data_IF_261231049615
#
_entry.id   IF_261231049615
#
_cell.length_a   1.000
_cell.length_b   1.000
_cell.length_c   1.000
_cell.angle_alpha   90.00
_cell.angle_beta   90.00
_cell.angle_gamma   90.00
#
_symmetry.space_group_name_H-M   'P 1'
#
loop_
_entity.id
_entity.type
_entity.pdbx_description
1 polymer ?
#
# COMPACT_ATOMS: atom_id res chain seq x y z
N UNK A 1 1.88 35.12 -38.24
CA UNK A 1 0.90 36.01 -38.24
C UNK A 1 0.16 35.15 -39.56
N UNK A 2 -1.28 34.70 -38.80
CA UNK A 2 -1.76 34.38 -40.26
C UNK A 2 -2.34 35.19 -41.51
N UNK A 3 -1.82 35.27 -42.21
CA UNK A 3 -2.42 36.28 -43.38
C UNK A 3 -3.51 34.97 -44.62
N UNK A 4 -4.11 35.59 -44.78
CA UNK A 4 -5.36 34.61 -46.09
C UNK A 4 -5.60 35.81 -46.81
N UNK A 5 -5.22 35.67 -48.10
CA UNK A 5 -4.96 36.70 -49.06
C UNK A 5 -6.26 36.04 -50.26
N UNK A 6 -7.28 36.35 -49.99
CA UNK A 6 -8.01 36.08 -51.14
C UNK A 6 -7.59 36.70 -52.74
N UNK A 7 -7.44 35.42 -53.10
CA UNK A 7 -6.70 36.16 -54.27
C UNK A 7 -7.82 35.33 -55.53
N UNK A 8 -8.84 34.92 -55.85
CA UNK A 8 -9.88 35.02 -56.40
C UNK A 8 -11.35 35.66 -56.23
N UNK A 9 -10.75 36.66 -56.94
CA UNK A 9 -11.99 37.93 -56.84
C UNK A 9 -12.61 37.87 -57.90
N UNK A 10 -13.61 38.53 -58.40
CA UNK A 10 -14.68 38.56 -59.80
C UNK A 10 -14.01 40.10 -60.03
N UNK A 11 -13.48 40.38 -61.55
CA UNK A 11 -12.68 41.55 -62.07
C UNK A 11 -11.16 41.04 -62.04
N UNK A 12 -11.01 40.03 -61.41
CA UNK A 12 -9.08 39.95 -61.22
C UNK A 12 -8.34 39.61 -62.12
N UNK A 13 -7.11 39.32 -62.73
CA UNK A 13 -6.43 38.27 -63.89
C UNK A 13 -6.04 37.24 -63.38
N UNK A 14 -7.25 36.38 -64.48
CA UNK A 14 -7.41 34.94 -63.95
C UNK A 14 -6.36 34.35 -63.74
N UNK A 15 -5.04 34.40 -65.01
CA UNK A 15 -4.30 33.34 -64.71
C UNK A 15 -3.50 33.62 -63.12
N UNK A 16 -2.59 34.70 -62.89
CA UNK A 16 -2.37 35.21 -61.70
C UNK A 16 -2.79 34.69 -60.77
N UNK A 17 -3.94 35.02 -60.55
CA UNK A 17 -4.88 34.85 -58.99
C UNK A 17 -4.94 33.47 -59.17
N UNK A 18 -5.25 32.61 -60.08
CA UNK A 18 -5.63 31.22 -59.74
C UNK A 18 -3.72 30.52 -59.21
N UNK A 19 -2.55 30.79 -59.79
CA UNK A 19 -1.32 30.17 -59.70
C UNK A 19 -1.41 30.76 -57.88
N UNK A 20 -1.40 31.98 -57.53
CA UNK A 20 -1.48 32.70 -56.51
C UNK A 20 -2.36 31.82 -55.17
N UNK A 21 -3.58 31.69 -55.52
CA UNK A 21 -4.52 30.89 -54.80
C UNK A 21 -3.95 29.51 -54.26
N UNK A 22 -3.25 28.43 -55.27
CA UNK A 22 -3.00 27.18 -55.35
C UNK A 22 -1.63 27.58 -54.64
N UNK A 23 -0.92 28.38 -54.74
CA UNK A 23 0.42 28.45 -53.55
C UNK A 23 0.02 28.72 -52.15
N UNK A 24 -1.34 29.70 -51.67
CA UNK A 24 -1.94 29.84 -50.71
C UNK A 24 -2.68 28.44 -50.12
N UNK A 25 -2.99 27.53 -50.73
CA UNK A 25 -3.51 26.33 -50.10
C UNK A 25 -2.48 25.40 -49.79
N UNK A 26 -1.26 25.44 -50.65
CA UNK A 26 -0.22 24.82 -50.45
C UNK A 26 0.43 24.93 -49.02
N UNK A 27 0.50 26.10 -48.65
CA UNK A 27 0.61 26.78 -47.57
C UNK A 27 -0.33 26.25 -46.73
N UNK A 28 -1.82 26.44 -46.63
CA UNK A 28 -2.58 25.99 -45.54
C UNK A 28 -2.56 24.54 -45.29
N UNK A 29 -1.63 23.87 -46.09
CA UNK A 29 -1.51 22.21 -45.65
C UNK A 29 -1.05 22.50 -44.34
N UNK A 30 -0.07 23.10 -44.08
CA UNK A 30 0.87 22.40 -43.14
C UNK A 30 0.54 22.97 -42.09
N UNK A 31 -0.61 23.39 -41.74
CA UNK A 31 -1.87 23.67 -40.44
C UNK A 31 -2.03 22.38 -39.71
N UNK A 32 -2.19 20.79 -40.71
CA UNK A 32 -2.30 19.83 -39.97
C UNK A 32 -1.08 19.33 -39.41
N UNK A 33 -0.11 20.09 -39.22
CA UNK A 33 1.48 19.84 -37.86
C UNK A 33 0.28 20.63 -36.65
N UNK A 34 -0.40 21.51 -36.65
CA UNK A 34 -1.46 22.28 -35.96
C UNK A 34 -2.20 20.90 -34.72
N UNK A 35 -2.63 20.51 -36.00
CA UNK A 35 -3.93 19.06 -35.04
C UNK A 35 -2.96 18.53 -34.23
N UNK A 36 -1.76 17.90 -34.64
CA UNK A 36 -0.87 17.01 -33.49
C UNK A 36 -0.16 17.49 -32.61
N UNK A 37 -0.14 19.01 -32.43
CA UNK A 37 0.28 19.44 -30.89
C UNK A 37 -1.09 19.92 -29.97
N UNK A 38 -2.39 19.88 -30.76
CA UNK A 38 -3.79 20.14 -29.99
C UNK A 38 -3.85 21.66 -29.71
N UNK A 39 -5.91 21.75 -29.48
CA UNK A 39 -6.06 22.75 -29.52
C UNK A 39 -5.32 23.57 -28.04
N UNK A 40 -5.46 25.05 -28.46
CA UNK A 40 -5.08 25.28 -26.93
C UNK A 40 -3.26 24.89 -26.61
N UNK A 41 -2.38 24.92 -27.87
CA UNK A 41 -1.56 24.86 -27.34
C UNK A 41 -0.42 25.69 -27.87
N UNK A 42 0.48 26.17 -27.10
CA UNK A 42 1.54 26.93 -26.96
C UNK A 42 2.95 26.13 -28.27
N UNK A 43 3.53 26.04 -29.05
CA UNK A 43 4.48 25.99 -29.92
C UNK A 43 5.75 26.46 -29.70
N UNK A 44 5.51 27.47 -29.60
CA UNK A 44 6.98 28.55 -29.70
C UNK A 44 6.65 29.86 -29.17
N UNK A 45 8.01 30.37 -28.48
CA UNK A 45 7.47 32.06 -27.93
C UNK A 45 6.72 31.79 -26.43
N UNK A 46 5.73 32.73 -26.20
CA UNK A 46 5.47 33.16 -25.17
C UNK A 46 5.36 32.86 -23.66
N UNK A 47 6.97 33.59 -23.56
CA UNK A 47 7.76 33.55 -22.47
C UNK A 47 7.53 34.54 -21.56
N UNK A 48 7.18 34.22 -20.54
CA UNK A 48 6.61 35.24 -19.29
C UNK A 48 7.63 35.72 -18.83
N UNK A 49 7.91 36.98 -18.42
CA UNK A 49 8.48 37.81 -17.84
C UNK A 49 8.24 39.12 -17.01
N UNK A 50 7.97 38.55 -15.60
CA UNK A 50 7.10 39.29 -14.69
C UNK A 50 5.76 39.49 -15.25
N UNK A 51 5.11 40.83 -15.15
CA UNK A 51 3.77 40.69 -15.73
C UNK A 51 3.43 40.54 -17.51
N UNK A 52 4.57 40.64 -17.82
CA UNK A 52 4.13 40.41 -19.75
C UNK A 52 4.58 38.91 -20.39
N UNK A 53 3.76 38.77 -21.26
CA UNK A 53 4.34 37.40 -22.20
C UNK A 53 4.79 38.25 -23.33
N UNK A 54 5.90 37.39 -24.03
CA UNK A 54 6.53 37.34 -25.15
C UNK A 54 6.02 37.37 -26.19
N UNK A 55 6.08 37.57 -27.19
CA UNK A 55 5.59 37.43 -28.53
C UNK A 55 5.83 35.83 -28.57
N UNK A 56 4.39 35.08 -29.63
CA UNK A 56 5.15 33.72 -30.28
C UNK A 56 4.05 32.94 -30.85
N UNK A 57 4.18 31.84 -30.90
CA UNK A 57 3.19 31.37 -31.98
C UNK A 57 2.51 30.25 -31.14
N UNK A 58 0.96 30.23 -31.53
CA UNK A 58 -0.22 29.51 -30.84
C UNK A 58 -0.84 28.60 -31.41
N UNK A 59 -1.44 27.46 -31.27
CA UNK A 59 -2.39 26.77 -32.23
C UNK A 59 -4.07 27.24 -31.33
N UNK A 60 -5.45 27.34 -31.91
CA UNK A 60 -6.35 27.54 -31.95
C UNK A 60 -7.48 26.75 -32.61
N UNK A 61 -8.19 25.96 -32.32
CA UNK A 61 -9.50 25.59 -33.13
C UNK A 61 -8.16 25.31 -34.53
N UNK A 62 -7.45 24.20 -34.64
CA UNK A 62 -6.61 23.74 -35.49
C UNK A 62 -5.59 24.92 -36.58
N UNK A 63 -5.81 26.07 -36.04
CA UNK A 63 -5.01 27.11 -36.51
C UNK A 63 -3.75 27.65 -35.95
N UNK A 64 -3.05 27.57 -36.91
CA UNK A 64 -1.54 28.40 -36.55
C UNK A 64 -1.41 29.25 -36.43
N UNK A 65 -1.27 30.26 -35.46
CA UNK A 65 -1.32 31.54 -35.40
C UNK A 65 0.01 32.46 -34.20
N UNK A 66 0.01 33.91 -34.82
CA UNK A 66 0.80 33.93 -34.14
C UNK A 66 0.13 35.02 -33.20
N UNK A 67 1.02 35.36 -31.90
CA UNK A 67 0.62 35.52 -30.53
C UNK A 67 1.45 37.05 -30.63
N UNK A 68 0.89 38.42 -30.19
CA UNK A 68 1.68 39.29 -30.44
C UNK A 68 1.87 39.91 -28.66
N UNK A 69 2.07 39.14 -28.15
CA UNK A 69 2.33 38.95 -26.41
C UNK A 69 1.38 40.14 -25.88
N UNK A 70 2.07 40.66 -24.57
CA UNK A 70 1.54 41.64 -23.80
C UNK A 70 1.42 41.75 -22.28
N UNK A 71 0.89 42.32 -22.02
CA UNK A 71 0.67 42.37 -20.22
C UNK A 71 -0.59 40.97 -20.23
N UNK A 72 -0.31 39.97 -19.30
CA UNK A 72 -0.82 39.12 -18.67
C UNK A 72 -2.32 39.25 -18.52
N UNK A 73 -3.49 39.03 -19.14
CA UNK A 73 -5.04 39.01 -18.55
C UNK A 73 -5.09 37.43 -19.01
N UNK A 74 -6.62 37.32 -17.96
CA UNK A 74 -7.12 36.19 -17.71
C UNK A 74 -7.45 35.43 -19.73
N UNK A 75 -7.93 36.01 -20.54
CA UNK A 75 -7.93 36.15 -21.64
C UNK A 75 -7.55 36.38 -23.02
N UNK A 76 -7.58 35.29 -24.26
CA UNK A 76 -6.82 35.53 -25.16
C UNK A 76 -8.10 35.53 -26.53
N UNK A 77 -7.59 36.14 -27.40
CA UNK A 77 -9.17 36.49 -27.94
C UNK A 77 -8.35 36.34 -29.75
N UNK A 78 -8.85 35.99 -30.72
CA UNK A 78 -8.21 36.21 -32.47
C UNK A 78 -8.63 37.43 -32.95
N UNK A 79 -7.83 38.38 -32.64
CA UNK A 79 -8.24 39.43 -33.44
C UNK A 79 -8.34 39.45 -35.33
N UNK A 80 -8.51 39.83 -35.55
CA UNK A 80 -8.95 39.76 -37.32
C UNK A 80 -9.15 41.27 -37.91
N UNK A 81 -7.98 41.38 -38.98
CA UNK A 81 -7.67 42.88 -39.50
C UNK A 81 -8.09 42.68 -41.02
N UNK A 82 -9.09 42.96 -41.52
CA UNK A 82 -8.75 43.22 -42.84
C UNK A 82 -8.78 44.60 -43.66
N UNK A 83 -7.83 44.08 -44.90
CA UNK A 83 -7.29 45.04 -45.68
C UNK A 83 -8.13 45.16 -47.23
N UNK A 84 -8.42 46.23 -47.88
CA UNK A 84 -9.86 46.44 -48.30
C UNK A 84 -8.98 46.94 -49.75
N UNK A 85 -8.78 46.80 -51.07
CA UNK A 85 -7.98 47.02 -52.25
C UNK A 85 -9.43 47.70 -53.38
N UNK A 86 -9.45 48.63 -54.01
CA UNK A 86 -10.01 48.67 -55.10
C UNK A 86 -9.64 48.29 -55.87
N UNK A 87 -10.40 47.62 -57.07
CA UNK A 87 -10.53 46.56 -57.73
C UNK A 87 -10.77 47.57 -59.31
N UNK A 88 -10.15 46.92 -60.23
CA UNK A 88 -10.66 47.51 -61.96
C UNK A 88 -11.76 48.11 -62.23
N UNK A 89 -12.68 47.46 -61.78
CA UNK A 89 -14.21 47.51 -61.54
C UNK A 89 -15.00 49.06 -60.61
N UNK A 90 -13.53 49.34 -59.82
CA UNK A 90 -14.01 50.51 -59.21
C UNK A 90 -14.54 49.98 -57.70
N UNK A 91 -14.61 48.82 -57.43
CA UNK A 91 -15.30 48.10 -55.89
C UNK A 91 -14.07 48.07 -54.96
N UNK A 92 -14.53 48.48 -53.83
CA UNK A 92 -13.59 48.07 -52.69
C UNK A 92 -13.68 46.33 -52.17
N UNK A 93 -12.83 45.84 -52.36
CA UNK A 93 -13.00 44.51 -51.51
C UNK A 93 -12.13 44.20 -50.73
N UNK A 94 -12.17 42.89 -49.91
CA UNK A 94 -11.46 42.74 -48.68
C UNK A 94 -10.31 41.50 -49.67
N UNK A 95 -8.92 42.03 -49.39
CA UNK A 95 -7.75 41.66 -50.58
C UNK A 95 -7.24 40.39 -49.40
N UNK A 96 -6.92 40.93 -48.32
CA UNK A 96 -6.23 40.32 -47.45
C UNK A 96 -6.51 40.38 -45.52
N UNK A 97 -6.87 38.95 -45.25
CA UNK A 97 -7.35 39.12 -43.86
C UNK A 97 -6.31 38.39 -42.67
N UNK A 98 -5.79 39.32 -42.02
CA UNK A 98 -4.92 38.89 -40.87
C UNK A 98 -5.70 38.89 -39.82
N UNK A 99 -5.42 37.45 -39.07
CA UNK A 99 -5.69 36.93 -37.93
C UNK A 99 -4.20 37.06 -37.03
N UNK A 100 -4.49 37.98 -35.99
CA UNK A 100 -3.35 37.57 -35.18
C UNK A 100 -4.18 37.50 -33.35
N UNK A 101 -3.07 36.70 -32.31
CA UNK A 101 -3.83 36.22 -31.14
C UNK A 101 -3.53 37.55 -30.76
N UNK A 102 -4.49 38.33 -29.85
CA UNK A 102 -4.03 39.29 -28.61
C UNK A 102 -4.74 38.71 -27.30
N UNK A 103 -4.26 39.34 -26.35
CA UNK A 103 -4.93 39.32 -24.91
C UNK A 103 -6.16 40.74 -24.80
N UNK A 104 -6.67 40.08 -24.28
CA UNK A 104 -8.19 40.80 -24.06
C UNK A 104 -9.16 40.20 -24.47
N UNK A 105 -10.44 40.51 -24.46
CA UNK A 105 -11.29 40.36 -24.76
C UNK A 105 -12.06 40.61 -26.58
N UNK A 106 -12.75 39.57 -26.58
CA UNK A 106 -12.89 39.67 -28.58
C UNK A 106 -14.34 39.11 -28.18
N UNK A 107 -14.70 38.70 -30.15
CA UNK A 107 -15.85 37.82 -30.04
C UNK A 107 -15.91 36.83 -29.06
N UNK A 108 -14.95 35.86 -29.36
CA UNK A 108 -14.55 34.49 -28.93
C UNK A 108 -13.57 34.73 -28.25
N UNK A 109 -13.59 34.08 -26.78
CA UNK A 109 -12.54 34.17 -25.71
C UNK A 109 -12.02 32.83 -25.56
N UNK A 110 -10.69 32.52 -25.30
CA UNK A 110 -9.92 31.76 -24.95
C UNK A 110 -9.49 32.03 -23.47
N UNK A 111 -9.40 30.83 -22.39
CA UNK A 111 -8.61 31.04 -21.27
C UNK A 111 -7.28 31.30 -21.74
N UNK A 112 -6.42 31.83 -21.36
CA UNK A 112 -4.66 32.14 -21.72
C UNK A 112 -4.68 30.79 -20.33
N UNK A 113 -5.00 30.34 -19.06
CA UNK A 113 -4.60 29.57 -18.39
C UNK A 113 -4.86 27.57 -19.06
N UNK A 114 -5.55 27.67 -19.89
CA UNK A 114 -6.04 26.37 -20.82
C UNK A 114 -5.07 26.23 -21.84
N UNK A 115 -3.66 27.09 -21.77
CA UNK A 115 -3.17 26.75 -22.80
C UNK A 115 -1.57 26.46 -22.76
N UNK A 116 -1.64 25.49 -22.83
CA UNK A 116 -0.21 24.40 -22.38
C UNK A 116 1.01 24.48 -23.30
N UNK A 117 1.66 24.65 -22.67
CA UNK A 117 3.06 24.69 -23.66
C UNK A 117 3.78 23.12 -24.17
N UNK A 118 3.88 22.62 -25.14
CA UNK A 118 4.40 21.71 -25.75
C UNK A 118 6.10 21.35 -25.24
N UNK A 119 6.11 20.10 -24.40
CA UNK A 119 7.52 19.57 -24.34
C UNK A 119 8.04 19.37 -25.58
N UNK A 120 9.00 19.51 -25.62
CA UNK A 120 10.04 19.06 -27.03
C UNK A 120 10.20 17.19 -27.01
N UNK A 121 10.37 16.95 -28.25
CA UNK A 121 10.43 15.28 -28.32
C UNK A 121 11.27 15.05 -27.70
N UNK A 122 12.40 15.37 -27.30
CA UNK A 122 13.78 15.21 -26.61
C UNK A 122 13.43 15.08 -25.24
N UNK A 123 13.10 16.00 -24.42
CA UNK A 123 12.49 15.81 -22.93
C UNK A 123 11.36 15.14 -23.02
N UNK A 124 10.38 14.76 -23.96
CA UNK A 124 9.77 13.40 -23.67
C UNK A 124 10.32 12.06 -23.45
N UNK A 125 11.20 12.05 -24.73
CA UNK A 125 12.02 10.98 -24.54
C UNK A 125 12.34 10.67 -23.28
N UNK A 126 13.38 11.54 -22.56
CA UNK A 126 13.69 11.83 -21.30
C UNK A 126 12.84 11.37 -20.10
N UNK A 127 11.68 12.06 -20.29
CA UNK A 127 10.73 11.78 -19.24
C UNK A 127 10.43 10.25 -19.11
N UNK A 128 10.54 9.86 -20.40
CA UNK A 128 9.87 8.50 -20.61
C UNK A 128 10.90 7.45 -20.27
N UNK A 129 12.17 7.65 -20.11
CA UNK A 129 13.48 7.08 -19.86
C UNK A 129 13.43 6.55 -18.56
N UNK A 130 12.83 8.12 -17.71
CA UNK A 130 12.76 8.21 -16.07
C UNK A 130 11.65 7.79 -15.79
N UNK A 131 10.69 6.81 -16.47
CA UNK A 131 9.62 6.22 -15.85
C UNK A 131 9.95 4.74 -15.76
N UNK A 132 8.82 4.31 -14.85
CA UNK A 132 9.26 2.68 -14.70
C UNK A 132 8.83 2.47 -15.72
N UNK A 133 9.95 0.99 -16.46
CA UNK A 133 9.24 0.23 -17.99
C UNK A 133 8.33 -0.59 -17.20
N UNK A 134 7.11 -0.93 -18.27
CA UNK A 134 6.40 -2.10 -17.96
C UNK A 134 6.78 -2.83 -17.25
N UNK A 135 7.73 -4.27 -18.08
CA UNK A 135 8.64 -4.76 -17.07
C UNK A 135 8.83 -4.94 -15.77
N UNK A 136 9.12 -3.51 -15.41
CA UNK A 136 9.30 -3.28 -13.55
C UNK A 136 7.95 -3.44 -12.80
N UNK A 137 7.40 -2.88 -13.55
CA UNK A 137 5.75 -2.57 -12.78
C UNK A 137 4.97 -3.93 -12.64
N UNK A 138 5.21 -5.03 -13.82
CA UNK A 138 4.75 -6.62 -13.69
C UNK A 138 5.68 -7.33 -12.81
N UNK A 139 6.76 -7.13 -12.19
CA UNK A 139 7.72 -7.52 -11.76
C UNK A 139 7.45 -7.30 -10.45
N UNK A 140 6.91 -5.90 -9.71
CA UNK A 140 6.51 -5.16 -8.84
C UNK A 140 5.19 -5.87 -8.23
N UNK A 141 4.69 -5.85 -9.28
CA UNK A 141 2.67 -6.78 -9.12
C UNK A 141 2.92 -8.24 -8.56
N UNK A 142 3.56 -9.12 -9.32
CA UNK A 142 4.06 -10.36 -9.08
C UNK A 142 4.97 -10.76 -7.25
N UNK A 143 5.64 -9.57 -6.90
CA UNK A 143 6.17 -9.80 -6.19
C UNK A 143 5.38 -9.58 -4.97
N UNK A 144 4.14 -8.45 -5.16
CA UNK A 144 3.50 -8.10 -4.04
C UNK A 144 2.50 -9.25 -3.95
N UNK A 145 1.81 -9.83 -5.20
CA UNK A 145 1.36 -11.17 -4.65
C UNK A 145 1.70 -12.18 -4.03
N UNK A 146 2.98 -12.58 -4.37
CA UNK A 146 3.26 -13.39 -3.42
C UNK A 146 3.90 -12.88 -1.81
N UNK A 147 4.13 -11.87 -2.03
CA UNK A 147 4.02 -10.98 -0.07
C UNK A 147 2.60 -11.17 0.78
N UNK A 148 1.66 -10.82 -0.48
CA UNK A 148 0.13 -11.17 0.43
C UNK A 148 0.14 -12.50 0.70
N UNK A 149 0.15 -13.55 -0.37
CA UNK A 149 -0.04 -14.85 0.20
C UNK A 149 0.79 -15.13 1.46
N UNK A 150 2.20 -14.84 1.43
CA UNK A 150 2.90 -15.15 2.52
C UNK A 150 2.55 -14.30 3.77
N UNK A 151 1.97 -12.62 4.11
CA UNK A 151 1.54 -12.45 5.00
C UNK A 151 -0.36 -12.64 5.23
N UNK A 152 -0.68 -13.11 4.69
CA UNK A 152 -2.39 -13.61 4.91
C UNK A 152 -2.84 -14.12 6.07
N UNK A 153 -1.78 -14.91 6.68
CA UNK A 153 -1.75 -16.02 7.93
C UNK A 153 -1.53 -14.73 9.02
N UNK A 154 -1.09 -13.56 8.86
CA UNK A 154 -0.38 -12.47 9.61
C UNK A 154 -1.77 -11.97 10.31
N UNK A 155 -2.66 -12.35 10.81
CA UNK A 155 -3.76 -11.32 11.52
C UNK A 155 -3.68 -10.99 13.02
N UNK A 156 -4.25 -9.79 13.55
CA UNK A 156 -4.31 -9.74 15.16
C UNK A 156 -5.34 -10.79 15.31
N UNK A 157 -4.52 -11.33 16.82
CA UNK A 157 -5.55 -11.93 17.25
C UNK A 157 -5.61 -13.50 16.98
N UNK A 158 -4.64 -14.07 15.76
CA UNK A 158 -4.76 -15.15 14.87
C UNK A 158 -3.42 -15.87 15.22
N UNK A 159 -2.25 -15.14 15.63
CA UNK A 159 -0.97 -15.81 15.22
C UNK A 159 -0.30 -15.50 16.64
N UNK A 160 0.27 -16.24 17.32
CA UNK A 160 1.53 -15.71 18.35
C UNK A 160 2.53 -16.19 17.91
N UNK A 161 4.10 -15.49 18.29
CA UNK A 161 5.13 -16.02 18.09
C UNK A 161 6.57 -15.78 19.32
N UNK A 162 7.25 -16.71 19.66
CA UNK A 162 8.28 -17.10 20.37
C UNK A 162 9.52 -15.84 20.36
N UNK A 163 8.94 -14.49 21.41
CA UNK A 163 9.99 -13.36 21.34
C UNK A 163 10.93 -13.57 22.51
N UNK A 164 12.33 -13.76 22.18
CA UNK A 164 13.37 -14.09 23.63
C UNK A 164 14.15 -12.78 23.67
N UNK A 165 13.30 -11.34 23.19
CA UNK A 165 14.03 -10.17 23.44
C UNK A 165 12.95 -9.46 24.96
N UNK A 166 13.59 -8.62 25.81
CA UNK A 166 12.82 -8.35 26.69
C UNK A 166 11.21 -7.20 25.89
N UNK A 167 9.83 -7.45 26.48
CA UNK A 167 8.71 -6.82 25.82
C UNK A 167 9.09 -5.51 25.63
N UNK A 168 9.62 -4.69 26.58
CA UNK A 168 9.97 -2.93 25.72
C UNK A 168 10.77 -3.28 24.36
N UNK A 169 11.23 -4.42 23.83
CA UNK A 169 12.02 -4.41 22.54
C UNK A 169 10.99 -4.60 21.32
N UNK A 170 9.89 -4.95 21.70
CA UNK A 170 8.75 -5.41 20.47
C UNK A 170 9.19 -4.39 19.70
N UNK A 171 9.05 -4.74 17.82
CA UNK A 171 8.82 -3.85 17.35
C UNK A 171 7.32 -3.18 16.77
N UNK A 172 7.69 -2.05 16.54
CA UNK A 172 6.21 -1.59 15.79
C UNK A 172 5.41 -2.43 15.05
N UNK A 173 3.97 -2.18 15.14
CA UNK A 173 3.00 -3.17 14.37
C UNK A 173 2.76 -4.13 15.40
N UNK A 174 3.71 -4.94 16.18
CA UNK A 174 3.53 -6.08 16.91
C UNK A 174 3.01 -5.54 18.69
N UNK A 175 2.53 -6.71 19.04
CA UNK A 175 2.79 -6.23 20.74
C UNK A 175 2.74 -7.26 21.67
N UNK A 176 2.99 -7.88 22.91
CA UNK A 176 3.02 -8.79 23.42
C UNK A 176 1.48 -9.29 23.50
N UNK A 177 1.34 -10.88 23.30
CA UNK A 177 0.23 -11.86 23.63
C UNK A 177 -0.14 -12.33 25.39
N UNK A 178 -0.92 -11.48 26.05
CA UNK A 178 -1.02 -11.71 26.94
C UNK A 178 -1.56 -13.08 27.39
N UNK A 179 -2.42 -13.47 26.31
CA UNK A 179 -3.63 -14.61 26.43
C UNK A 179 -2.70 -16.04 27.21
N UNK A 180 -1.57 -16.06 26.56
CA UNK A 180 -0.83 -16.99 26.52
C UNK A 180 0.23 -17.13 27.66
N UNK A 181 0.22 -15.71 28.50
CA UNK A 181 1.14 -16.21 29.85
C UNK A 181 1.15 -17.33 30.28
N UNK A 182 2.03 -18.32 30.52
CA UNK A 182 2.21 -19.57 31.70
C UNK A 182 1.93 -20.56 31.10
N UNK A 183 1.29 -20.60 30.06
CA UNK A 183 1.01 -21.74 29.20
C UNK A 183 1.85 -21.91 27.94
N UNK A 184 1.88 -23.48 27.86
CA UNK A 184 2.34 -23.89 26.87
C UNK A 184 1.30 -24.07 25.69
N UNK A 185 1.86 -24.02 24.06
CA UNK A 185 0.54 -24.48 23.41
C UNK A 185 1.10 -25.23 22.51
N UNK A 186 -0.78 -26.12 22.70
CA UNK A 186 -0.74 -27.15 22.28
C UNK A 186 -1.76 -27.54 20.89
N UNK A 187 -1.43 -28.43 19.92
CA UNK A 187 -2.10 -28.36 18.91
C UNK A 187 -3.56 -28.44 18.75
N UNK A 188 -3.81 -28.02 18.22
CA UNK A 188 -5.86 -28.55 18.05
C UNK A 188 -6.04 -29.88 17.72
N UNK A 189 -6.88 -30.34 18.58
CA UNK A 189 -7.00 -31.83 17.59
C UNK A 189 -8.73 -31.63 17.80
N UNK A 190 -9.86 -31.52 16.62
CA UNK A 190 -11.14 -31.69 16.78
C UNK A 190 -11.67 -33.42 17.39
N UNK A 191 -10.87 -34.61 17.57
CA UNK A 191 -10.71 -35.28 17.57
C UNK A 191 -10.98 -36.03 19.04
N UNK A 192 -10.29 -34.91 19.63
CA UNK A 192 -10.13 -35.08 21.32
C UNK A 192 -10.74 -34.02 22.22
N UNK A 193 -11.48 -34.32 23.01
CA UNK A 193 -12.30 -33.85 23.78
C UNK A 193 -11.41 -32.55 24.77
N UNK A 194 -10.36 -33.00 25.37
CA UNK A 194 -9.62 -31.79 25.84
C UNK A 194 -8.97 -31.01 24.97
N UNK A 195 -8.80 -31.13 23.14
CA UNK A 195 -7.88 -30.12 22.21
C UNK A 195 -9.05 -29.46 21.27
N UNK A 196 -10.54 -30.11 21.41
CA UNK A 196 -11.59 -30.01 20.36
C UNK A 196 -11.77 -28.08 20.15
N UNK A 197 -11.34 -27.80 20.95
CA UNK A 197 -11.77 -26.09 21.48
C UNK A 197 -10.62 -25.30 20.97
N UNK A 198 -10.72 -24.37 20.07
CA UNK A 198 -9.80 -23.03 20.00
C UNK A 198 -10.02 -22.26 21.01
N UNK A 199 -8.58 -21.95 21.94
CA UNK A 199 -8.75 -20.97 22.95
C UNK A 199 -8.92 -22.04 24.46
N UNK A 200 -9.35 -23.22 24.07
CA UNK A 200 -9.61 -23.10 25.47
C UNK A 200 -8.36 -23.31 26.41
N UNK A 201 -8.34 -23.73 27.86
CA UNK A 201 -6.89 -23.91 28.81
C UNK A 201 -7.47 -24.61 29.81
N UNK A 202 -6.10 -24.95 30.03
CA UNK A 202 -6.26 -26.39 30.91
C UNK A 202 -4.49 -26.77 31.25
N UNK A 203 -4.62 -27.56 32.08
CA UNK A 203 -3.25 -28.32 33.25
C UNK A 203 -3.13 -27.48 34.35
N UNK A 204 -2.38 -28.26 34.75
CA UNK A 204 -1.56 -27.71 36.01
C UNK A 204 0.05 -27.78 36.20
N UNK A 205 0.42 -26.52 37.09
CA UNK A 205 1.98 -27.05 37.39
C UNK A 205 2.25 -27.94 38.47
N UNK A 206 1.26 -28.21 39.25
CA UNK A 206 1.54 -29.28 39.97
C UNK A 206 0.54 -30.12 40.49
N UNK A 207 0.61 -31.44 40.87
CA UNK A 207 -0.58 -32.35 41.34
C UNK A 207 -0.31 -33.08 42.98
N UNK A 208 -1.03 -33.24 43.36
CA UNK A 208 -1.15 -33.66 44.69
C UNK A 208 -1.75 -35.34 44.31
N UNK A 209 -1.34 -35.94 44.90
CA UNK A 209 -1.50 -37.59 45.17
C UNK A 209 -2.78 -37.63 46.21
N UNK A 210 -4.15 -38.28 45.81
CA UNK A 210 -5.15 -38.83 46.62
C UNK A 210 -4.92 -40.61 46.72
N UNK A 211 -5.90 -41.00 47.65
CA UNK A 211 -5.98 -42.34 47.81
C UNK A 211 -6.31 -43.04 46.87
N UNK A 212 -7.19 -42.80 46.00
CA UNK A 212 -7.27 -43.10 44.75
C UNK A 212 -6.61 -43.16 43.53
N UNK A 213 -5.49 -42.43 43.74
CA UNK A 213 -4.42 -42.89 42.70
C UNK A 213 -2.84 -43.65 43.50
N UNK A 214 -2.95 -44.27 44.45
CA UNK A 214 -2.05 -45.07 45.40
C UNK A 214 -2.13 -46.47 44.89
N UNK A 215 -1.14 -47.30 44.40
CA UNK A 215 -0.52 -48.48 44.34
C UNK A 215 -1.69 -49.10 45.63
N UNK A 216 -2.42 -50.21 44.85
CA UNK A 216 -2.63 -51.35 45.77
C UNK A 216 -1.65 -52.17 46.66
N UNK A 217 -1.47 -51.83 47.77
CA UNK A 217 -0.53 -52.51 48.69
C UNK A 217 -1.26 -52.68 49.56
N UNK A 218 -0.48 -54.11 50.44
CA UNK A 218 -1.22 -54.86 51.42
C UNK A 218 -0.14 -55.08 52.23
N UNK A 219 0.44 -54.51 53.98
CA UNK A 219 1.12 -55.03 54.64
C UNK A 219 0.37 -55.88 55.86
N UNK A 220 1.82 -56.65 56.37
CA UNK A 220 1.29 -57.33 56.98
C UNK A 220 2.25 -57.54 58.27
N UNK A 221 2.35 -57.30 59.46
CA UNK A 221 3.05 -57.40 60.80
C UNK A 221 2.13 -57.63 61.86
N UNK A 222 3.01 -58.50 62.67
CA UNK A 222 2.66 -58.79 63.95
C UNK A 222 3.59 -58.51 65.14
N UNK A 223 3.13 -57.95 65.81
CA UNK A 223 4.02 -57.12 67.14
C UNK A 223 4.12 -57.91 68.30
N UNK A 224 5.12 -58.82 68.78
CA UNK A 224 4.86 -60.04 69.90
C UNK A 224 5.75 -59.18 71.27
N UNK A 225 5.32 -58.28 72.37
CA UNK A 225 6.04 -58.17 73.45
C UNK A 225 6.04 -59.26 74.79
N UNK A 226 6.72 -59.66 75.13
CA UNK A 226 7.02 -60.08 76.51
C UNK A 226 6.22 -59.06 77.79
N UNK A 227 5.15 -59.98 78.14
CA UNK A 227 4.43 -59.63 79.60
C UNK A 227 5.31 -59.57 80.89
N UNK A 228 5.46 -57.83 81.10
CA UNK A 228 5.83 -57.27 82.35
C UNK A 228 7.02 -56.90 82.31
N UNK A 229 7.46 -55.67 82.78
CA UNK A 229 8.93 -55.59 83.29
C UNK A 229 9.62 -56.54 84.56
N UNK A 230 10.94 -57.22 84.13
CA UNK A 230 11.82 -58.01 84.73
C UNK A 230 11.66 -59.53 84.32
N UNK A 231 11.36 -59.76 83.71
CA UNK A 231 11.00 -60.77 83.02
C UNK A 231 12.22 -61.02 81.93
N UNK A 232 13.57 -61.85 82.46
CA UNK A 232 14.67 -62.17 81.98
C UNK A 232 14.45 -63.07 80.82
N UNK A 233 13.03 -63.91 80.53
CA UNK A 233 12.59 -65.01 79.44
C UNK A 233 12.87 -64.57 78.21
N UNK A 234 13.84 -65.29 77.19
CA UNK A 234 13.95 -65.39 75.72
C UNK A 234 12.66 -66.50 75.32
N UNK A 235 12.60 -66.08 73.90
CA UNK A 235 11.38 -66.71 73.29
C UNK A 235 11.40 -68.42 73.19
N UNK A 236 12.16 -69.25 74.35
CA UNK A 236 12.31 -70.58 74.04
C UNK A 236 11.22 -71.13 75.13
N UNK A 237 10.64 -71.90 74.70
CA UNK A 237 9.79 -73.50 75.69
C UNK A 237 9.42 -73.07 76.89
N UNK A 238 8.07 -72.40 77.16
CA UNK A 238 7.72 -72.50 78.64
C UNK A 238 6.15 -71.39 78.37
N UNK A 239 5.25 -71.69 79.41
CA UNK A 239 3.82 -70.87 79.13
C UNK A 239 3.52 -69.73 79.28
N UNK A 240 4.89 -68.47 78.47
CA UNK A 240 4.77 -67.24 78.72
C UNK A 240 3.28 -66.63 78.24
N UNK A 241 3.16 -65.55 78.68
CA UNK A 241 2.05 -64.63 78.73
C UNK A 241 2.46 -63.33 77.66
N UNK A 242 2.03 -63.68 76.06
CA UNK A 242 2.37 -62.55 75.28
C UNK A 242 0.97 -61.17 75.11
N UNK A 243 1.66 -59.81 74.79
CA UNK A 243 0.92 -59.21 74.87
C UNK A 243 0.39 -58.84 73.09
N UNK A 244 -0.88 -59.06 72.22
CA UNK A 244 -0.70 -59.17 70.86
C UNK A 244 -1.62 -57.54 70.77
N UNK A 245 -1.10 -56.77 69.91
CA UNK A 245 -1.83 -55.53 69.87
C UNK A 245 -1.88 -55.06 68.26
N UNK A 246 -2.80 -54.82 67.83
CA UNK A 246 -2.96 -53.71 66.46
C UNK A 246 -1.77 -52.40 66.83
N UNK A 247 -1.09 -52.57 66.18
CA UNK A 247 -0.58 -50.75 66.10
C UNK A 247 -0.48 -50.15 64.82
N UNK A 248 0.04 -49.06 64.94
CA UNK A 248 0.03 -48.19 63.52
C UNK A 248 1.11 -47.86 63.36
N UNK A 249 1.37 -47.95 61.86
CA UNK A 249 2.94 -47.34 61.50
C UNK A 249 3.39 -45.77 61.77
N UNK A 250 4.14 -45.27 61.88
CA UNK A 250 4.12 -43.68 61.13
C UNK A 250 3.50 -43.33 59.37
N UNK A 251 2.81 -42.35 59.64
CA UNK A 251 2.57 -41.75 58.46
C UNK A 251 3.94 -41.85 57.48
N UNK A 252 3.46 -42.28 56.59
CA UNK A 252 4.25 -42.39 54.74
C UNK A 252 4.40 -41.10 53.97
N UNK A 253 5.21 -40.42 53.95
CA UNK A 253 4.68 -39.38 52.72
C UNK A 253 4.27 -37.95 53.81
N UNK A 254 4.59 -36.60 52.83
CA UNK A 254 4.54 -35.34 53.77
C UNK A 254 2.92 -34.79 52.97
N UNK A 255 2.15 -35.40 51.98
CA UNK A 255 1.17 -34.98 51.21
C UNK A 255 1.33 -33.94 50.76
N UNK A 256 2.96 -33.14 49.86
CA UNK A 256 3.35 -32.24 49.37
C UNK A 256 2.94 -32.33 47.90
N UNK A 257 2.09 -31.49 47.25
CA UNK A 257 2.36 -31.48 45.92
C UNK A 257 3.73 -31.45 44.49
N UNK A 258 3.57 -32.75 44.16
CA UNK A 258 4.49 -33.07 43.11
C UNK A 258 4.54 -31.80 41.89
N UNK A 259 5.92 -31.01 42.05
CA UNK A 259 5.86 -30.32 40.08
C UNK A 259 5.90 -31.18 39.13
N UNK A 260 4.78 -30.74 38.17
CA UNK A 260 4.96 -31.82 37.12
C UNK A 260 5.36 -30.43 35.92
N UNK A 261 6.53 -29.83 36.13
CA UNK A 261 6.59 -29.22 34.53
C UNK A 261 7.74 -29.66 34.05
N UNK A 262 7.60 -29.51 32.77
CA UNK A 262 8.64 -30.19 32.20
C UNK A 262 9.91 -29.26 31.77
N UNK A 263 10.81 -29.80 31.09
CA UNK A 263 11.76 -28.73 30.93
C UNK A 263 11.32 -27.96 30.53
N UNK A 264 11.95 -26.25 30.22
CA UNK A 264 11.21 -25.42 29.94
C UNK A 264 12.36 -24.41 29.64
N UNK A 265 12.27 -23.09 28.20
CA UNK A 265 12.51 -21.95 28.13
C UNK A 265 11.44 -21.03 27.94
N UNK A 266 11.60 -19.80 29.09
CA UNK A 266 10.85 -18.39 29.03
C UNK A 266 11.04 -17.76 27.81
N UNK A 267 9.81 -17.29 27.35
CA UNK A 267 9.76 -16.57 26.15
C UNK A 267 8.57 -15.71 26.16
N UNK A 268 8.27 -14.26 25.96
CA UNK A 268 7.21 -13.54 25.68
C UNK A 268 6.52 -14.05 24.26
N UNK A 269 5.44 -13.82 24.22
CA UNK A 269 4.67 -14.06 23.04
C UNK A 269 4.08 -13.21 22.35
N UNK A 270 4.36 -12.51 21.40
CA UNK A 270 4.10 -11.29 20.42
C UNK A 270 3.02 -11.94 19.47
N UNK A 271 2.30 -10.92 19.14
CA UNK A 271 1.10 -10.93 17.84
C UNK A 271 1.23 -9.73 17.04
N UNK A 272 0.54 -9.84 15.96
CA UNK A 272 0.66 -8.36 15.12
C UNK A 272 -0.57 -7.54 15.85
N UNK A 273 -0.32 -6.09 15.92
CA UNK A 273 -1.09 -4.90 15.89
C UNK A 273 -1.00 -3.74 15.19
N UNK A 274 -1.43 -4.53 13.98
CA UNK A 274 -1.54 -3.21 12.71
C UNK A 274 -2.88 -2.60 12.86
#
# INVERSE_FOLDING_TARGET
MRININFLQTGGVPLTNDLMATIMDAILTYNVLGDLAGNLTIISGCTITGQNVSPGVVIIDGDVLYFEGGTIVSTVYVHTEEFTKTFQDTTDKVLIIKKTVKFGSGATNHNWDDFIRLSTLKELQIELDGKADQTQVDNHEDRLIVLEKKTAPIINGGIVWAWFKPVAEIPAGWKECTNVRGKTIVGWNPNDNDFSTIGNSGGSKTVQLTVGQLPKIKFQYTRTLPWAAGSSGGFGGGGNQFNISTQDTNELGNNTPINIMIPHTIAAFIEPNF
#
